data_IF_854209730147
#
_entry.id   IF_854209730147
#
_cell.length_a   1.000
_cell.length_b   1.000
_cell.length_c   1.000
_cell.angle_alpha   90.00
_cell.angle_beta   90.00
_cell.angle_gamma   90.00
#
_symmetry.space_group_name_H-M   'P 1'
#
loop_
_entity.id
_entity.type
_entity.pdbx_description
1 polymer ?
#
# COMPACT_ATOMS: atom_id res chain seq x y z
N UNK A 1 11.97 -8.86 -17.87
CA UNK A 1 12.70 -10.11 -17.77
C UNK A 1 12.04 -10.78 -16.74
N UNK A 2 11.72 -12.03 -17.01
CA UNK A 2 11.41 -13.14 -15.98
C UNK A 2 12.79 -13.96 -15.57
N UNK A 3 12.49 -13.99 -14.18
CA UNK A 3 13.37 -14.82 -13.61
C UNK A 3 13.00 -15.84 -12.75
N UNK A 4 13.14 -17.09 -12.70
CA UNK A 4 12.50 -18.27 -12.06
C UNK A 4 13.94 -18.41 -11.17
N UNK A 5 13.85 -18.11 -9.39
CA UNK A 5 14.96 -18.48 -8.99
C UNK A 5 14.50 -20.07 -7.95
N UNK A 6 15.00 -21.35 -8.26
CA UNK A 6 14.34 -22.83 -7.33
C UNK A 6 15.15 -22.86 -6.54
N UNK A 7 15.81 -21.89 -6.00
CA UNK A 7 17.37 -22.08 -5.15
C UNK A 7 17.13 -20.92 -3.88
N UNK A 8 17.05 -21.41 -3.17
CA UNK A 8 17.08 -20.19 -1.59
C UNK A 8 18.41 -19.59 -1.35
N UNK A 9 19.50 -19.44 -1.77
CA UNK A 9 20.64 -19.38 -2.05
C UNK A 9 20.76 -17.37 -2.76
N UNK A 10 19.60 -16.95 -3.40
CA UNK A 10 20.14 -15.48 -3.71
C UNK A 10 18.87 -14.91 -4.17
N UNK A 11 17.87 -14.30 -3.31
CA UNK A 11 16.74 -13.35 -3.99
C UNK A 11 16.49 -13.62 -4.98
N UNK A 12 16.01 -14.29 -5.62
CA UNK A 12 15.09 -13.92 -7.29
C UNK A 12 15.04 -12.09 -7.72
N UNK A 13 14.66 -11.36 -6.94
CA UNK A 13 14.38 -9.95 -6.95
C UNK A 13 16.28 -9.13 -7.19
N UNK A 14 17.22 -9.92 -6.52
CA UNK A 14 18.52 -9.34 -6.34
C UNK A 14 19.26 -9.61 -7.78
N UNK A 15 19.31 -11.23 -8.09
CA UNK A 15 19.61 -11.54 -9.72
C UNK A 15 18.96 -10.42 -10.50
N UNK A 16 17.53 -10.13 -10.39
CA UNK A 16 16.75 -9.14 -11.24
C UNK A 16 17.24 -7.78 -11.76
N UNK A 17 17.46 -7.06 -10.21
CA UNK A 17 18.63 -5.99 -10.05
C UNK A 17 19.76 -5.84 -10.72
N UNK A 18 20.51 -7.05 -10.68
CA UNK A 18 21.70 -7.14 -10.53
C UNK A 18 21.63 -7.31 -12.60
N UNK A 19 21.29 -8.10 -12.89
CA UNK A 19 21.06 -8.21 -14.29
C UNK A 19 20.53 -6.74 -15.24
N UNK A 20 19.37 -6.71 -14.59
CA UNK A 20 18.73 -4.82 -14.33
C UNK A 20 19.90 -3.84 -14.85
N UNK A 21 21.22 -3.71 -13.71
CA UNK A 21 21.91 -3.04 -13.62
C UNK A 21 22.98 -3.07 -15.14
N UNK A 22 22.69 -4.42 -15.08
CA UNK A 22 24.26 -5.15 -16.83
C UNK A 22 23.35 -4.28 -17.76
N UNK A 23 21.98 -4.72 -18.20
CA UNK A 23 21.52 -4.28 -19.19
C UNK A 23 21.10 -3.38 -19.44
N UNK A 24 20.68 -2.40 -18.85
CA UNK A 24 20.34 -0.75 -18.37
C UNK A 24 21.62 0.21 -17.69
N UNK A 25 22.35 0.80 -18.87
CA UNK A 25 23.08 1.52 -18.20
C UNK A 25 23.00 2.57 -17.57
N UNK A 26 21.95 2.42 -16.44
CA UNK A 26 21.06 3.51 -15.62
C UNK A 26 20.94 2.73 -14.36
N UNK A 27 21.77 3.51 -13.50
CA UNK A 27 21.52 3.36 -11.89
C UNK A 27 20.35 2.88 -11.22
N UNK A 28 20.04 1.67 -11.20
CA UNK A 28 18.49 1.31 -10.44
C UNK A 28 18.87 2.03 -8.99
N UNK A 29 17.88 3.43 -8.93
CA UNK A 29 17.91 3.76 -7.78
C UNK A 29 16.76 2.96 -6.63
N UNK A 30 17.34 2.25 -6.20
CA UNK A 30 16.75 1.19 -4.71
C UNK A 30 16.06 2.63 -3.99
N UNK A 31 14.38 2.16 -4.37
CA UNK A 31 13.61 2.79 -3.52
C UNK A 31 13.96 3.18 -1.89
N UNK A 32 14.86 4.19 -1.59
CA UNK A 32 14.84 4.44 -0.22
C UNK A 32 13.89 3.91 0.98
N UNK A 33 14.25 3.12 1.93
CA UNK A 33 13.83 2.40 2.63
C UNK A 33 12.50 3.74 3.35
N UNK A 34 11.62 3.21 3.15
CA UNK A 34 10.54 4.40 3.66
C UNK A 34 10.42 4.27 5.35
N UNK A 35 10.67 5.37 6.06
CA UNK A 35 11.05 5.48 7.04
C UNK A 35 9.02 5.88 7.59
N UNK A 36 8.44 4.90 8.45
CA UNK A 36 7.07 5.03 9.34
C UNK A 36 7.47 5.84 10.06
N UNK A 37 5.87 6.88 9.80
CA UNK A 37 5.79 7.27 10.73
C UNK A 37 4.79 7.15 12.03
N UNK A 38 5.68 7.84 13.34
CA UNK A 38 5.64 7.10 14.40
C UNK A 38 4.19 7.37 15.04
N UNK A 39 3.15 8.71 14.36
CA UNK A 39 1.79 8.46 15.48
C UNK A 39 1.23 9.71 14.11
N UNK A 40 0.80 8.74 12.73
CA UNK A 40 -0.23 9.85 11.84
C UNK A 40 -1.31 10.02 12.37
N UNK A 41 -2.33 11.17 12.15
CA UNK A 41 -3.83 10.81 12.85
C UNK A 41 -4.71 9.64 13.20
N UNK A 42 -4.79 9.95 14.04
CA UNK A 42 -5.88 9.06 14.91
C UNK A 42 -6.23 7.69 14.11
N UNK A 43 -5.48 6.56 14.28
CA UNK A 43 -5.88 5.53 13.11
C UNK A 43 -7.13 4.83 13.07
N UNK A 44 -8.04 5.42 14.39
CA UNK A 44 -9.11 4.80 14.56
C UNK A 44 -10.12 5.53 13.54
N UNK A 45 -9.85 6.74 13.42
CA UNK A 45 -10.76 7.57 12.61
C UNK A 45 -10.48 7.05 10.89
N UNK A 46 -9.62 6.23 10.51
CA UNK A 46 -9.32 5.76 8.99
C UNK A 46 -10.12 4.55 9.23
N UNK A 47 -10.57 3.80 10.38
CA UNK A 47 -11.41 2.38 10.69
C UNK A 47 -12.74 2.93 9.99
N UNK A 48 -12.93 1.43 9.01
CA UNK A 48 -14.37 1.54 8.68
C UNK A 48 -14.37 0.76 7.37
N UNK A 49 -15.13 0.95 7.01
CA UNK A 49 -15.29 -0.12 5.31
C UNK A 49 -15.78 1.25 4.58
N UNK A 50 -14.76 0.42 3.50
CA UNK A 50 -15.02 1.52 2.12
C UNK A 50 -15.41 0.92 0.89
N UNK A 51 -16.36 1.43 -0.46
CA UNK A 51 -16.71 0.89 -0.76
C UNK A 51 -16.61 1.71 -1.76
N UNK A 52 -16.54 1.07 -3.72
CA UNK A 52 -17.11 1.81 -4.68
C UNK A 52 -18.18 1.37 -5.66
N UNK A 53 -19.30 0.37 -4.98
CA UNK A 53 -20.25 -0.18 -5.50
C UNK A 53 -19.60 -1.66 -5.75
N UNK A 54 -18.54 -1.84 -6.09
CA UNK A 54 -17.96 -2.98 -6.59
C UNK A 54 -17.42 -4.17 -5.92
N UNK A 55 -16.73 -3.38 -5.41
CA UNK A 55 -15.63 -3.69 -4.07
C UNK A 55 -15.89 -3.49 -3.03
N UNK A 56 -15.43 -3.43 -2.01
CA UNK A 56 -15.34 -2.93 -0.53
C UNK A 56 -13.91 -3.32 0.13
N UNK A 57 -13.20 -2.58 0.77
CA UNK A 57 -12.26 -2.56 1.25
C UNK A 57 -12.67 -1.89 3.36
N UNK A 58 -12.23 -3.22 4.06
CA UNK A 58 -12.25 -3.22 5.36
C UNK A 58 -11.43 -2.54 5.75
N UNK A 59 -10.92 -1.31 6.53
CA UNK A 59 -9.62 -0.76 7.13
C UNK A 59 -9.83 -1.14 8.96
N UNK A 60 -9.00 -1.58 9.42
CA UNK A 60 -8.83 -1.86 10.95
C UNK A 60 -7.71 -1.49 11.76
N UNK A 61 -7.82 -1.08 12.71
CA UNK A 61 -6.76 -0.99 13.83
C UNK A 61 -6.87 -2.15 14.68
N UNK A 62 -5.88 -2.47 15.06
CA UNK A 62 -5.09 -3.80 16.09
C UNK A 62 -3.38 -3.60 16.05
N UNK A 63 -3.29 -2.38 16.96
CA UNK A 63 -1.60 -1.75 17.24
C UNK A 63 -1.36 -1.25 15.71
N UNK A 64 -1.45 -1.75 14.70
CA UNK A 64 -1.02 -1.40 13.30
C UNK A 64 -2.44 -1.42 12.64
N UNK A 65 -2.24 -0.82 11.68
CA UNK A 65 -3.68 -0.43 10.50
C UNK A 65 -3.32 -1.36 9.64
N UNK A 66 -4.97 -1.75 9.27
CA UNK A 66 -4.88 -3.21 8.38
C UNK A 66 -5.65 -2.68 7.24
N UNK A 67 -5.53 -3.52 5.97
CA UNK A 67 -6.70 -3.04 5.48
C UNK A 67 -6.70 -4.64 4.91
N UNK A 68 -8.55 -5.03 4.84
CA UNK A 68 -8.78 -6.17 4.52
C UNK A 68 -9.73 -5.76 2.87
N UNK A 69 -9.14 -6.62 2.11
CA UNK A 69 -9.73 -6.48 0.54
C UNK A 69 -9.97 -8.07 0.38
N UNK A 70 -11.44 -8.40 -0.46
CA UNK A 70 -11.52 -9.21 -0.88
C UNK A 70 -10.63 -9.11 -2.70
N UNK A 71 -9.90 -9.88 -2.92
CA UNK A 71 -9.19 -9.98 -4.25
C UNK A 71 -9.46 -11.42 -5.00
N UNK A 72 -9.06 -11.82 -5.74
CA UNK A 72 -9.23 -12.58 -7.14
C UNK A 72 -10.13 -14.26 -6.34
N UNK A 73 -10.96 -14.66 -6.61
CA UNK A 73 -11.31 -16.12 -6.13
C UNK A 73 -12.24 -15.70 -4.93
N UNK A 74 -12.68 -14.86 -4.65
CA UNK A 74 -13.27 -14.09 -3.10
C UNK A 74 -12.26 -14.41 -1.71
N UNK A 75 -10.95 -14.56 -1.77
CA UNK A 75 -10.17 -14.44 -0.93
C UNK A 75 -9.92 -13.31 -0.34
N UNK A 76 -10.23 -13.54 1.09
CA UNK A 76 -9.98 -12.21 1.88
C UNK A 76 -8.69 -11.85 2.20
N UNK A 77 -7.85 -11.00 1.61
CA UNK A 77 -6.55 -10.41 2.06
C UNK A 77 -6.30 -9.60 3.10
N UNK A 78 -5.03 -9.64 4.08
CA UNK A 78 -4.93 -9.13 5.05
C UNK A 78 -3.61 -8.27 5.41
N UNK A 79 -3.64 -6.86 4.45
CA UNK A 79 -2.02 -6.29 4.46
C UNK A 79 -1.86 -5.31 5.91
N UNK A 80 -0.86 -5.38 6.17
CA UNK A 80 -0.55 -3.99 7.36
C UNK A 80 -0.36 -3.13 6.46
N UNK A 81 -0.96 -1.88 6.93
CA UNK A 81 -0.33 -0.49 6.20
C UNK A 81 0.53 0.21 7.03
N UNK A 82 1.26 0.78 6.20
CA UNK A 82 2.73 1.56 7.28
C UNK A 82 2.47 3.06 6.28
N UNK A 83 2.16 4.11 7.58
CA UNK A 83 2.07 5.14 7.31
C UNK A 83 3.45 5.78 6.67
N UNK A 84 3.56 6.73 5.84
CA UNK A 84 4.55 6.81 4.67
C UNK A 84 5.05 8.54 4.67
N UNK A 85 3.89 9.03 4.57
CA UNK A 85 3.61 10.39 4.33
C UNK A 85 2.40 11.23 5.18
N UNK A 86 2.44 12.34 5.51
CA UNK A 86 1.13 12.61 6.39
C UNK A 86 1.13 14.34 5.98
N UNK A 87 0.41 14.96 4.86
CA UNK A 87 -0.20 16.13 5.05
C UNK A 87 -1.13 16.45 5.71
N UNK A 88 -1.55 18.30 5.79
CA UNK A 88 -2.69 19.06 6.12
C UNK A 88 -4.02 17.89 5.80
N UNK A 89 -4.27 17.51 4.31
CA UNK A 89 -5.51 17.20 4.04
C UNK A 89 -5.41 15.86 3.22
N UNK A 90 -4.04 15.03 3.50
CA UNK A 90 -3.99 13.56 3.33
C UNK A 90 -3.16 12.77 4.08
N UNK A 91 -3.02 11.62 4.27
CA UNK A 91 -2.50 10.90 4.77
C UNK A 91 -1.91 9.63 3.47
N UNK A 92 -1.04 9.07 3.80
CA UNK A 92 -0.29 8.21 2.67
C UNK A 92 -0.05 6.75 3.14
N UNK A 93 -0.55 5.97 2.34
CA UNK A 93 0.07 4.56 3.69
C UNK A 93 0.64 3.48 2.03
N UNK A 94 1.62 2.91 2.77
CA UNK A 94 1.55 1.84 1.63
C UNK A 94 1.63 0.54 2.30
N UNK A 95 0.99 -1.14 1.84
CA UNK A 95 1.49 -1.99 2.12
C UNK A 95 2.62 -2.57 2.47
N UNK A 96 2.33 -3.26 3.33
CA UNK A 96 4.11 -4.31 4.11
C UNK A 96 4.47 -4.97 3.18
N UNK A 97 3.30 -5.82 2.37
CA UNK A 97 3.61 -7.30 1.61
C UNK A 97 3.62 -6.72 0.14
N UNK A 98 2.95 -5.72 -0.45
CA UNK A 98 2.44 -5.35 -1.90
C UNK A 98 2.67 -4.01 -1.88
N UNK A 99 3.57 -3.43 -3.50
CA UNK A 99 3.22 -2.10 -3.82
C UNK A 99 2.23 -1.48 -4.12
N UNK A 100 1.37 -1.64 -3.52
CA UNK A 100 -0.52 -1.09 -3.10
C UNK A 100 -0.27 0.13 -2.02
N UNK A 101 -0.63 1.62 -2.82
CA UNK A 101 -0.25 2.55 -2.12
C UNK A 101 -2.23 3.01 -2.04
N UNK A 102 -2.28 3.39 -0.65
CA UNK A 102 -3.68 4.08 0.38
C UNK A 102 -3.07 5.47 0.39
N UNK A 103 -4.87 5.77 0.01
CA UNK A 103 -4.71 7.45 0.18
C UNK A 103 -5.70 8.19 0.69
N UNK A 104 -5.69 8.50 1.85
CA UNK A 104 -7.05 8.69 2.79
C UNK A 104 -7.26 10.02 2.59
N UNK A 105 -8.19 11.27 1.99
CA UNK A 105 -8.25 12.65 1.92
C UNK A 105 -8.82 12.84 3.03
N UNK A 106 -8.68 14.05 3.88
CA UNK A 106 -9.17 14.64 5.14
C UNK A 106 -9.64 15.75 5.41
N UNK A 107 -10.93 15.86 5.72
CA UNK A 107 -10.86 17.23 6.10
C UNK A 107 -10.54 18.11 7.32
N UNK A 108 -10.42 19.11 8.10
CA UNK A 108 -9.61 20.01 8.91
C UNK A 108 -10.37 19.38 9.98
N UNK A 109 -10.90 18.64 10.12
CA UNK A 109 -11.93 17.74 11.12
C UNK A 109 -11.31 16.17 11.50
N UNK A 110 -9.88 15.86 10.60
CA UNK A 110 -9.75 14.68 10.15
C UNK A 110 -10.61 13.57 9.87
N UNK A 111 -12.00 14.13 9.63
CA UNK A 111 -12.97 13.05 8.57
C UNK A 111 -12.54 12.71 7.32
N UNK A 112 -12.63 11.84 6.92
CA UNK A 112 -11.91 11.03 5.88
C UNK A 112 -13.30 11.43 4.70
N UNK A 113 -12.96 12.22 3.41
CA UNK A 113 -13.25 13.08 2.16
C UNK A 113 -13.45 11.72 1.72
N UNK A 114 -12.16 11.40 1.17
CA UNK A 114 -12.37 10.29 0.30
C UNK A 114 -11.10 9.30 0.18
N UNK A 115 -11.05 8.10 -0.30
CA UNK A 115 -10.39 7.02 0.00
C UNK A 115 -9.80 6.59 -0.92
N UNK A 116 -8.64 6.29 -1.69
CA UNK A 116 -7.83 5.84 -3.05
C UNK A 116 -6.98 4.71 -2.86
N UNK A 117 -7.25 3.48 -3.51
CA UNK A 117 -5.77 2.67 -3.08
C UNK A 117 -5.39 2.62 -5.13
N UNK A 118 -4.02 2.90 -4.97
CA UNK A 118 -3.53 2.52 -6.10
C UNK A 118 -2.32 1.34 -6.05
N UNK A 119 -2.83 0.50 -7.30
CA UNK A 119 -2.04 -0.78 -7.47
C UNK A 119 -1.39 -0.29 -8.63
N UNK A 120 -0.56 -1.68 -8.77
CA UNK A 120 0.46 -1.01 -10.26
C UNK A 120 0.05 -0.56 -11.54
N UNK A 121 -1.08 -1.14 -11.63
CA UNK A 121 -2.10 -0.53 -12.87
C UNK A 121 -3.16 0.12 -12.79
N UNK A 122 -3.61 -0.33 -11.57
CA UNK A 122 -4.92 0.72 -11.02
C UNK A 122 -5.28 1.13 -10.47
N UNK A 123 -6.22 2.60 -10.21
CA UNK A 123 -6.68 3.64 -9.47
C UNK A 123 -7.81 3.37 -8.88
N UNK A 124 -8.18 2.80 -7.48
CA UNK A 124 -9.48 2.80 -7.46
C UNK A 124 -10.21 3.41 -6.22
N UNK A 125 -11.08 4.24 -6.60
CA UNK A 125 -11.53 5.21 -5.31
C UNK A 125 -12.40 4.31 -4.80
N UNK A 126 -12.52 4.71 -3.43
CA UNK A 126 -14.05 4.39 -2.10
C UNK A 126 -14.39 5.31 -1.55
N UNK A 127 -15.71 5.03 -1.30
CA UNK A 127 -16.30 6.06 -0.10
C UNK A 127 -16.39 4.94 1.02
N UNK A 128 -16.63 5.83 1.99
CA UNK A 128 -17.01 5.32 3.04
C UNK A 128 -18.71 5.07 3.15
N UNK A 129 -18.69 4.04 3.81
CA UNK A 129 -20.11 3.31 3.99
C UNK A 129 -20.73 3.83 5.38
#
# INVERSE_FOLDING_TARGET
MIVLSNINITPASKISSDLATIFLSGTLEAKNPLVPLTNPLSFEKLCGTYSNGSQQVFISYNQNLYSTINKMYRVQYKFKLIAIEEAEDQVTFVSDFIDDTYLFKVNNQGEIISFKVQEAFKVTEYMKQ
#
